data_IF_764189109811
#
_entry.id   IF_764189109811
#
_cell.length_a   1.000
_cell.length_b   1.000
_cell.length_c   1.000
_cell.angle_alpha   90.00
_cell.angle_beta   90.00
_cell.angle_gamma   90.00
#
_symmetry.space_group_name_H-M   'P 1'
#
loop_
_entity.id
_entity.type
_entity.pdbx_description
1 polymer ?
#
# COMPACT_ATOMS: atom_id res chain seq x y z
N UNK A 1 -10.49 27.36 22.18
CA UNK A 1 -10.45 28.63 21.62
C UNK A 1 -11.18 29.05 21.17
N UNK A 2 -11.44 28.75 19.64
CA UNK A 2 -12.59 29.01 18.48
C UNK A 2 -14.09 29.00 18.98
N UNK A 3 -14.31 27.37 19.26
CA UNK A 3 -15.06 26.85 18.99
C UNK A 3 -16.07 27.41 20.14
N UNK A 4 -14.93 26.97 21.45
CA UNK A 4 -15.48 27.34 22.86
C UNK A 4 -15.90 28.42 23.01
N UNK A 5 -15.26 30.11 22.09
CA UNK A 5 -14.88 31.38 23.14
C UNK A 5 -16.08 31.93 21.91
N UNK A 6 -15.22 31.94 20.81
CA UNK A 6 -15.75 32.89 19.91
C UNK A 6 -17.05 32.73 19.29
N UNK A 7 -17.03 31.36 18.93
CA UNK A 7 -18.47 30.83 18.08
C UNK A 7 -19.44 31.60 18.80
N UNK A 8 -19.93 31.50 20.11
CA UNK A 8 -21.10 31.60 21.13
C UNK A 8 -21.21 32.75 21.05
N UNK A 9 -19.98 33.68 20.83
CA UNK A 9 -20.44 35.31 20.67
C UNK A 9 -20.30 35.88 19.52
N UNK A 10 -19.86 35.03 18.69
CA UNK A 10 -20.34 35.29 17.21
C UNK A 10 -21.40 35.31 16.51
N UNK A 11 -22.45 34.09 17.24
CA UNK A 11 -23.98 33.74 17.17
C UNK A 11 -24.41 35.05 17.86
N UNK A 12 -24.53 35.04 18.97
CA UNK A 12 -25.16 36.44 19.38
C UNK A 12 -24.93 37.67 18.78
N UNK A 13 -24.24 38.00 18.13
CA UNK A 13 -23.89 39.10 17.68
C UNK A 13 -24.55 39.04 16.04
N UNK A 14 -24.50 38.03 15.46
CA UNK A 14 -25.21 37.88 14.29
C UNK A 14 -26.36 38.11 14.37
N UNK A 15 -27.34 37.21 15.63
CA UNK A 15 -29.02 37.35 15.86
C UNK A 15 -29.20 38.27 16.28
N UNK A 16 -28.06 39.50 16.80
CA UNK A 16 -28.22 40.59 17.27
C UNK A 16 -28.35 41.64 16.02
N UNK A 17 -27.27 41.89 14.78
CA UNK A 17 -27.49 42.17 13.76
C UNK A 17 -28.80 42.04 13.03
N UNK A 18 -28.89 40.40 12.91
CA UNK A 18 -30.45 40.31 12.07
C UNK A 18 -31.58 40.56 12.82
N UNK A 19 -31.69 40.83 14.19
CA UNK A 19 -32.92 41.64 15.01
C UNK A 19 -32.94 43.02 14.94
N UNK A 20 -31.97 43.70 14.88
CA UNK A 20 -31.85 45.00 14.87
C UNK A 20 -31.68 46.02 14.01
N UNK A 21 -30.60 45.56 12.51
CA UNK A 21 -30.62 45.85 11.78
C UNK A 21 -30.93 45.16 10.10
N UNK A 22 -31.10 44.04 9.83
CA UNK A 22 -31.46 43.67 8.97
C UNK A 22 -32.99 43.64 8.98
N UNK A 23 -34.23 43.51 8.36
CA UNK A 23 -35.12 43.93 8.51
C UNK A 23 -36.09 42.67 7.48
N UNK A 24 -37.19 41.73 7.80
CA UNK A 24 -37.20 40.51 7.18
C UNK A 24 -37.68 40.51 5.82
N UNK A 25 -37.51 41.42 5.16
CA UNK A 25 -37.76 41.82 3.70
C UNK A 25 -36.71 41.39 3.02
N UNK A 26 -35.57 41.95 3.60
CA UNK A 26 -33.92 41.97 2.07
C UNK A 26 -33.89 40.83 1.68
N UNK A 27 -33.94 39.53 2.54
CA UNK A 27 -33.52 38.12 2.44
C UNK A 27 -32.23 37.86 2.47
N UNK A 28 -31.41 38.92 3.42
CA UNK A 28 -30.19 38.57 3.61
C UNK A 28 -29.78 37.80 5.53
N UNK A 29 -28.62 37.71 5.36
CA UNK A 29 -27.94 37.15 6.24
C UNK A 29 -26.99 36.96 6.99
N UNK A 30 -27.02 37.31 8.32
CA UNK A 30 -25.49 37.68 8.96
C UNK A 30 -24.42 37.11 9.33
N UNK A 31 -23.24 36.48 8.60
CA UNK A 31 -22.72 35.33 9.14
C UNK A 31 -21.09 35.82 9.47
N UNK A 32 -20.68 35.54 10.31
CA UNK A 32 -18.68 35.56 10.70
C UNK A 32 -18.44 34.38 10.45
N UNK A 33 -17.66 34.41 8.77
CA UNK A 33 -16.57 33.59 8.23
C UNK A 33 -15.05 33.31 8.81
N UNK A 34 -15.14 31.98 9.93
CA UNK A 34 -13.87 31.81 10.46
C UNK A 34 -13.19 30.98 10.29
N UNK A 35 -13.61 30.80 8.33
CA UNK A 35 -12.52 30.29 7.51
C UNK A 35 -11.35 30.70 7.27
N UNK A 36 -10.67 32.21 7.56
CA UNK A 36 -9.50 33.10 7.36
C UNK A 36 -8.88 32.56 9.00
N UNK A 37 -9.64 32.09 10.29
CA UNK A 37 -9.05 32.00 11.35
C UNK A 37 -7.76 30.76 11.28
N UNK A 38 -8.84 29.83 10.44
CA UNK A 38 -7.62 28.71 10.03
C UNK A 38 -6.58 28.84 9.83
N UNK A 39 -6.16 30.36 9.30
CA UNK A 39 -4.90 31.16 8.30
C UNK A 39 -4.04 30.97 9.04
N UNK A 40 -4.12 30.89 10.56
CA UNK A 40 -3.49 30.78 11.34
C UNK A 40 -2.56 29.39 12.00
N UNK A 41 -3.26 28.24 11.45
CA UNK A 41 -3.05 26.78 11.64
C UNK A 41 -3.07 26.03 10.20
N UNK A 42 -1.68 26.29 10.04
CA UNK A 42 -1.10 25.67 8.25
C UNK A 42 -1.41 24.38 8.26
N UNK A 43 -1.39 23.20 9.51
CA UNK A 43 -1.65 22.00 9.26
C UNK A 43 -3.45 21.40 8.98
N UNK A 44 -4.10 22.37 10.09
CA UNK A 44 -5.57 21.92 9.92
C UNK A 44 -6.12 22.65 8.43
N UNK A 45 -5.67 23.71 8.29
CA UNK A 45 -5.50 24.18 6.43
C UNK A 45 -5.37 23.45 5.47
N UNK A 46 -3.91 22.66 5.81
CA UNK A 46 -3.85 21.84 4.76
C UNK A 46 -4.58 20.55 4.85
N UNK A 47 -5.10 20.09 5.68
CA UNK A 47 -5.60 18.80 5.85
C UNK A 47 -7.46 18.95 5.32
N UNK A 48 -7.47 20.54 5.51
CA UNK A 48 -9.25 20.77 5.31
C UNK A 48 -9.38 20.49 3.51
N UNK A 49 -7.98 21.39 2.67
CA UNK A 49 -8.11 21.59 1.42
C UNK A 49 -7.71 20.31 0.28
N UNK A 50 -7.02 19.08 1.17
CA UNK A 50 -6.82 17.91 0.77
C UNK A 50 -8.00 17.23 0.55
N UNK A 51 -8.49 17.06 2.10
CA UNK A 51 -10.11 16.52 2.57
C UNK A 51 -11.45 16.90 0.85
N UNK A 52 -11.00 18.29 0.71
CA UNK A 52 -11.96 18.25 -0.30
C UNK A 52 -11.37 17.74 -1.51
N UNK A 53 -9.98 18.25 -1.83
CA UNK A 53 -9.89 17.61 -3.21
C UNK A 53 -10.43 16.42 -3.64
N UNK A 54 -9.52 15.86 -2.55
CA UNK A 54 -9.64 13.97 -2.94
C UNK A 54 -11.09 13.39 -2.57
N UNK A 55 -11.82 14.74 -1.79
CA UNK A 55 -13.76 14.16 -1.50
C UNK A 55 -14.43 14.28 -2.59
N UNK A 56 -13.63 15.58 -3.64
CA UNK A 56 -14.16 15.63 -4.94
C UNK A 56 -15.06 17.35 -5.39
N UNK A 57 -15.71 17.31 -3.41
CA UNK A 57 -16.19 19.07 -3.34
C UNK A 57 -15.68 20.10 -3.43
N UNK A 58 -13.84 19.79 -3.58
CA UNK A 58 -13.25 21.21 -4.36
C UNK A 58 -12.17 20.78 -5.08
N UNK A 59 -12.40 21.95 -6.15
CA UNK A 59 -11.47 21.47 -7.40
C UNK A 59 -10.09 22.10 -6.88
N UNK A 60 -9.42 22.00 -7.46
CA UNK A 60 -7.26 22.52 -7.13
C UNK A 60 -7.41 24.16 -7.48
N UNK A 61 -8.30 24.43 -8.37
CA UNK A 61 -8.43 25.80 -8.77
C UNK A 61 -8.81 26.75 -7.91
N UNK A 62 -9.77 26.23 -7.00
CA UNK A 62 -11.07 26.18 -6.28
C UNK A 62 -9.89 26.80 -4.78
N UNK A 63 -9.24 26.14 -4.22
CA UNK A 63 -8.21 25.57 -3.17
C UNK A 63 -7.24 26.97 -3.45
N UNK A 64 -6.70 27.15 -4.66
CA UNK A 64 -5.96 28.16 -5.17
C UNK A 64 -6.12 29.58 -4.86
N UNK A 65 -7.70 29.84 -5.63
CA UNK A 65 -8.26 31.05 -5.30
C UNK A 65 -8.47 31.13 -3.76
N UNK A 66 -8.49 30.59 -3.24
CA UNK A 66 -9.13 31.21 -1.25
C UNK A 66 -7.06 31.22 -0.73
N UNK A 67 -6.57 30.69 -1.35
CA UNK A 67 -5.30 31.23 -1.26
C UNK A 67 -4.63 32.43 -1.84
N UNK A 68 -5.49 32.77 -2.45
CA UNK A 68 -4.74 34.27 -3.27
C UNK A 68 -3.74 33.84 -4.53
N UNK A 69 -3.73 32.60 -4.73
CA UNK A 69 -2.73 32.50 -5.85
C UNK A 69 -3.37 32.11 -7.42
N UNK A 70 -3.08 32.35 -8.16
CA UNK A 70 -3.62 32.26 -9.88
C UNK A 70 -4.01 30.87 -10.02
N UNK A 71 -4.98 30.62 -10.78
CA UNK A 71 -5.63 29.40 -10.98
C UNK A 71 -4.76 28.77 -12.44
N UNK A 72 -4.27 27.53 -12.32
CA UNK A 72 -3.48 26.52 -13.39
C UNK A 72 -5.18 25.71 -14.02
N UNK A 73 -4.30 26.22 -15.47
CA UNK A 73 -5.17 25.09 -16.95
C UNK A 73 -5.33 24.17 -16.08
N UNK A 74 -7.03 23.31 -16.38
CA UNK A 74 -7.20 21.98 -16.25
C UNK A 74 -7.52 21.41 -14.83
N UNK A 75 -7.05 22.72 -14.16
CA UNK A 75 -7.41 22.30 -12.44
C UNK A 75 -9.00 22.61 -12.49
N UNK A 76 -10.06 22.77 -12.88
CA UNK A 76 -11.03 23.38 -12.34
C UNK A 76 -12.17 22.22 -12.17
N UNK A 77 -12.16 20.93 -12.64
CA UNK A 77 -12.60 19.50 -12.35
C UNK A 77 -12.23 18.90 -11.23
N UNK A 78 -13.08 18.87 -10.07
CA UNK A 78 -12.62 17.47 -9.43
C UNK A 78 -11.78 16.43 -9.52
N UNK A 79 -11.23 16.22 -8.69
CA UNK A 79 -10.02 15.29 -9.04
C UNK A 79 -10.93 13.38 -8.75
N UNK A 80 -10.42 13.33 -10.02
CA UNK A 80 -11.04 11.59 -10.11
C UNK A 80 -9.69 10.89 -9.76
N UNK A 81 -10.40 10.01 -8.88
CA UNK A 81 -9.41 8.78 -8.12
C UNK A 81 -9.36 7.90 -9.73
N UNK A 82 -7.53 8.01 -9.52
CA UNK A 82 -6.99 6.58 -10.59
C UNK A 82 -7.95 5.63 -11.29
N UNK A 83 -8.42 5.06 -9.86
CA UNK A 83 -8.86 3.52 -10.10
C UNK A 83 -10.80 3.74 -10.00
N UNK A 84 -11.16 4.81 -10.19
CA UNK A 84 -12.47 4.62 -10.59
C UNK A 84 -13.21 5.39 -11.96
N UNK A 85 -11.88 5.22 -13.01
CA UNK A 85 -11.91 5.35 -13.89
C UNK A 85 -12.80 4.62 -15.02
N UNK A 86 -14.28 4.95 -15.18
CA UNK A 86 -15.19 4.02 -16.51
C UNK A 86 -13.88 4.46 -17.63
N UNK A 87 -13.74 2.95 -18.57
CA UNK A 87 -13.25 3.05 -20.20
C UNK A 87 -14.97 3.33 -20.80
N UNK A 88 -14.80 4.70 -21.07
CA UNK A 88 -16.22 5.05 -21.63
C UNK A 88 -16.16 6.34 -21.81
N UNK A 89 -15.31 7.71 -21.59
CA UNK A 89 -15.75 8.85 -21.78
C UNK A 89 -14.39 9.75 -22.32
N UNK A 90 -13.66 9.81 -23.36
CA UNK A 90 -12.69 10.21 -23.81
C UNK A 90 -13.59 10.88 -25.43
N UNK A 91 -13.66 12.19 -25.76
CA UNK A 91 -14.01 12.70 -26.72
C UNK A 91 -13.04 12.53 -27.93
N UNK A 92 -13.68 11.84 -29.03
CA UNK A 92 -13.59 11.43 -30.52
C UNK A 92 -11.74 12.35 -30.66
N UNK A 93 -11.27 11.93 -31.39
CA UNK A 93 -9.97 12.12 -31.57
C UNK A 93 -9.41 13.53 -32.91
N UNK A 94 -8.84 14.66 -32.64
CA UNK A 94 -8.57 15.65 -33.67
C UNK A 94 -6.76 14.66 -33.83
N UNK A 95 -6.43 13.75 -34.74
CA UNK A 95 -5.42 13.23 -35.09
C UNK A 95 -4.24 14.86 -35.44
N UNK A 96 -3.22 15.29 -34.85
CA UNK A 96 -2.08 14.64 -36.14
C UNK A 96 -1.15 14.01 -35.25
N UNK A 97 -0.59 13.25 -36.02
CA UNK A 97 0.58 12.46 -36.09
C UNK A 97 1.89 12.55 -35.29
N UNK A 98 1.96 12.17 -34.28
CA UNK A 98 3.50 12.08 -33.45
C UNK A 98 3.40 10.40 -33.49
N UNK A 99 4.37 10.50 -34.25
CA UNK A 99 5.18 8.53 -34.23
C UNK A 99 5.12 8.13 -33.06
N UNK A 100 4.08 6.70 -32.52
CA UNK A 100 4.60 6.42 -31.34
C UNK A 100 5.72 6.35 -31.15
N UNK A 101 6.33 7.21 -29.56
CA UNK A 101 7.54 5.96 -29.06
C UNK A 101 6.57 4.84 -28.67
N UNK A 102 7.20 3.63 -28.93
CA UNK A 102 6.99 2.47 -28.87
C UNK A 102 6.55 2.23 -27.18
N UNK A 103 5.36 2.79 -26.56
CA UNK A 103 4.61 2.56 -25.20
C UNK A 103 4.28 1.07 -25.40
N UNK A 104 5.53 0.36 -24.70
CA UNK A 104 5.56 -0.77 -24.24
C UNK A 104 4.26 -0.77 -22.84
N UNK A 105 3.05 -1.97 -23.22
CA UNK A 105 1.94 -1.50 -22.52
C UNK A 105 2.15 -2.05 -20.84
N UNK A 106 1.64 -1.14 -20.22
CA UNK A 106 1.74 -1.76 -18.63
C UNK A 106 1.90 -3.13 -18.25
N UNK A 107 3.19 -3.83 -18.39
CA UNK A 107 3.03 -4.88 -17.50
C UNK A 107 2.00 -5.72 -17.72
N UNK A 108 2.23 -6.79 -18.29
CA UNK A 108 2.18 -8.45 -17.94
C UNK A 108 3.49 -8.29 -16.45
N UNK A 109 2.82 -9.06 -15.53
CA UNK A 109 4.09 -9.10 -14.68
C UNK A 109 5.43 -9.17 -15.19
N UNK A 110 6.17 -8.53 -14.90
CA UNK A 110 7.68 -9.41 -15.93
C UNK A 110 7.71 -10.48 -14.89
N UNK A 111 8.28 -11.11 -15.42
CA UNK A 111 9.07 -12.12 -14.68
C UNK A 111 10.21 -12.30 -13.69
N UNK A 112 10.48 -10.90 -13.86
CA UNK A 112 11.27 -10.55 -12.86
C UNK A 112 10.60 -10.24 -11.70
N UNK A 113 9.36 -9.36 -11.48
CA UNK A 113 8.50 -9.25 -10.23
C UNK A 113 8.11 -10.53 -9.78
N UNK A 114 7.48 -11.37 -10.75
CA UNK A 114 7.35 -13.59 -10.25
C UNK A 114 8.34 -13.77 -8.96
N UNK A 115 9.59 -13.89 -9.87
CA UNK A 115 10.89 -13.93 -9.53
C UNK A 115 11.41 -13.21 -8.05
N UNK A 116 11.14 -11.98 -8.02
CA UNK A 116 11.37 -11.34 -6.88
C UNK A 116 10.76 -12.13 -5.52
N UNK A 117 9.54 -11.97 -6.04
CA UNK A 117 8.43 -12.49 -5.24
C UNK A 117 8.71 -13.71 -4.25
N UNK A 118 9.08 -14.79 -5.27
CA UNK A 118 9.44 -16.46 -4.81
C UNK A 118 10.76 -16.39 -4.44
N UNK A 119 11.96 -15.44 -4.91
CA UNK A 119 12.77 -14.95 -4.01
C UNK A 119 12.86 -14.87 -2.61
N UNK A 120 11.91 -13.76 -2.32
CA UNK A 120 11.70 -13.12 -1.08
C UNK A 120 10.89 -14.09 -0.72
N UNK A 121 9.90 -14.76 -0.52
CA UNK A 121 9.57 -16.02 -0.19
C UNK A 121 9.98 -16.80 0.42
N UNK A 122 11.07 -17.40 -0.54
CA UNK A 122 12.06 -18.47 -0.33
C UNK A 122 13.24 -18.44 0.95
N UNK A 123 13.46 -17.03 0.89
CA UNK A 123 14.57 -16.15 1.70
C UNK A 123 14.00 -16.84 3.33
N UNK A 124 12.59 -16.40 3.03
CA UNK A 124 11.89 -16.60 4.46
C UNK A 124 11.95 -17.88 5.20
N UNK A 125 11.57 -18.68 4.01
CA UNK A 125 11.50 -20.32 4.68
C UNK A 125 13.26 -20.75 5.00
N UNK A 126 14.15 -20.66 4.23
CA UNK A 126 15.35 -21.03 4.26
C UNK A 126 16.31 -20.59 5.57
N UNK A 127 16.37 -19.18 6.00
CA UNK A 127 16.36 -18.78 7.35
C UNK A 127 15.74 -18.75 8.45
N UNK A 128 14.97 -19.66 8.20
CA UNK A 128 14.27 -20.15 9.35
C UNK A 128 14.72 -22.01 9.67
N UNK A 129 15.02 -22.66 7.93
CA UNK A 129 15.26 -23.64 8.26
C UNK A 129 16.93 -23.76 8.86
N UNK A 130 17.24 -22.70 8.51
CA UNK A 130 19.15 -22.79 9.48
C UNK A 130 19.08 -22.57 10.82
N UNK A 131 18.02 -21.55 11.52
CA UNK A 131 17.67 -22.14 13.06
C UNK A 131 17.32 -23.28 13.25
N UNK A 132 16.47 -24.06 12.51
CA UNK A 132 15.97 -25.12 13.10
C UNK A 132 16.81 -26.47 12.81
N UNK A 133 18.34 -26.09 11.99
CA UNK A 133 18.82 -27.22 11.96
C UNK A 133 20.04 -26.85 13.00
N UNK A 134 20.31 -25.33 13.00
CA UNK A 134 21.70 -25.43 13.85
C UNK A 134 20.75 -25.75 15.20
N UNK A 135 19.03 -25.76 15.82
CA UNK A 135 18.40 -25.89 16.84
C UNK A 135 18.96 -28.08 17.11
N UNK A 136 19.03 -28.67 15.35
CA UNK A 136 19.06 -29.90 15.93
C UNK A 136 20.14 -30.77 15.83
N UNK A 137 21.01 -29.77 15.21
CA UNK A 137 22.72 -30.29 15.01
C UNK A 137 23.16 -30.20 16.39
N UNK A 138 22.65 -29.29 17.61
CA UNK A 138 23.46 -29.38 19.07
C UNK A 138 22.47 -29.92 19.58
N UNK A 139 21.90 -31.50 19.47
CA UNK A 139 20.77 -31.81 19.64
C UNK A 139 22.06 -33.12 19.98
N UNK A 140 21.82 -34.31 20.92
CA UNK A 140 21.96 -35.47 21.18
C UNK A 140 21.97 -36.82 19.81
N UNK A 141 20.53 -36.54 19.59
CA UNK A 141 20.45 -37.23 19.05
C UNK A 141 19.85 -36.64 17.24
N UNK A 142 20.43 -36.11 16.41
CA UNK A 142 20.23 -35.40 15.41
C UNK A 142 19.43 -35.43 14.39
N UNK A 143 18.95 -36.52 14.00
CA UNK A 143 18.17 -37.36 13.05
C UNK A 143 16.90 -37.57 13.19
N UNK A 144 16.53 -37.79 15.24
CA UNK A 144 14.96 -37.64 15.65
C UNK A 144 15.00 -36.01 16.18
N UNK A 145 16.14 -35.61 15.92
CA UNK A 145 15.33 -33.93 16.22
C UNK A 145 15.10 -33.05 14.87
N UNK A 146 15.97 -33.49 13.94
CA UNK A 146 15.34 -32.88 12.15
C UNK A 146 13.78 -33.44 12.18
N UNK A 147 13.70 -34.34 12.26
CA UNK A 147 12.39 -35.25 11.78
C UNK A 147 11.05 -34.57 12.97
N UNK A 148 11.56 -34.36 13.79
CA UNK A 148 10.34 -33.79 14.94
C UNK A 148 10.04 -31.96 14.45
N UNK A 149 11.39 -31.67 13.99
CA UNK A 149 11.41 -30.25 14.18
C UNK A 149 10.81 -29.77 12.53
N UNK A 150 11.27 -30.17 10.82
CA UNK A 150 10.49 -30.40 10.04
C UNK A 150 9.15 -30.82 10.00
N UNK A 151 9.03 -31.78 10.88
CA UNK A 151 7.47 -32.24 10.80
C UNK A 151 6.37 -30.80 11.50
N UNK A 152 7.00 -30.56 12.27
CA UNK A 152 6.14 -28.96 12.58
C UNK A 152 6.43 -27.77 11.28
N UNK A 153 7.29 -27.67 10.66
CA UNK A 153 7.97 -27.12 9.77
C UNK A 153 7.28 -26.76 8.00
N UNK A 154 7.05 -28.07 8.14
CA UNK A 154 5.66 -28.12 6.55
C UNK A 154 4.62 -27.35 6.51
N UNK A 155 3.60 -26.90 8.07
CA UNK A 155 2.39 -26.44 7.66
C UNK A 155 2.77 -24.84 7.06
N UNK A 156 4.46 -24.40 7.90
CA UNK A 156 4.65 -22.89 7.34
C UNK A 156 5.69 -23.35 5.98
N UNK A 157 6.15 -23.97 5.47
CA UNK A 157 6.75 -24.16 4.29
C UNK A 157 5.43 -24.24 3.63
N UNK A 158 4.62 -24.56 3.48
CA UNK A 158 2.99 -24.82 2.27
C UNK A 158 2.67 -23.63 2.58
N UNK A 159 1.86 -23.00 3.39
CA UNK A 159 1.73 -21.60 4.05
C UNK A 159 2.41 -20.47 3.32
N UNK A 160 3.50 -20.13 3.08
CA UNK A 160 4.58 -19.15 2.99
C UNK A 160 4.94 -19.45 1.52
N UNK A 161 5.09 -20.89 0.62
CA UNK A 161 4.87 -21.02 -0.56
C UNK A 161 3.67 -21.53 -1.30
N UNK A 162 3.03 -21.44 -0.94
CA UNK A 162 1.60 -21.28 -1.40
C UNK A 162 1.74 -22.88 -2.11
N UNK A 163 2.54 -23.54 -1.26
CA UNK A 163 2.32 -24.92 -2.14
C UNK A 163 1.24 -26.11 -2.01
N UNK A 164 1.03 -27.10 -2.12
CA UNK A 164 0.51 -28.33 -1.65
C UNK A 164 1.07 -28.81 -0.90
N UNK A 165 0.27 -29.17 0.39
CA UNK A 165 0.62 -29.85 1.76
C UNK A 165 1.75 -31.26 0.87
N UNK A 166 1.76 -32.33 0.04
CA UNK A 166 2.39 -33.30 -0.01
C UNK A 166 3.63 -32.96 -0.74
N UNK A 167 3.59 -31.67 -1.70
CA UNK A 167 4.87 -31.18 -2.29
C UNK A 167 5.75 -30.71 -1.13
N UNK A 168 5.57 -29.58 0.06
CA UNK A 168 6.39 -28.79 1.17
C UNK A 168 6.61 -30.07 1.62
N UNK A 169 5.81 -31.82 2.09
CA UNK A 169 6.28 -32.51 2.64
C UNK A 169 7.33 -33.55 2.15
N UNK A 170 7.52 -33.46 0.93
CA UNK A 170 8.40 -34.17 -0.21
C UNK A 170 9.85 -33.34 -0.32
N UNK A 171 9.81 -31.92 0.10
CA UNK A 171 10.56 -30.77 -0.23
C UNK A 171 11.35 -30.96 1.03
N UNK A 172 10.80 -31.04 2.24
CA UNK A 172 11.21 -31.15 3.52
C UNK A 172 11.85 -32.47 3.92
N UNK A 173 11.29 -33.70 3.32
CA UNK A 173 11.98 -34.75 3.57
C UNK A 173 13.20 -34.64 3.12
N UNK A 174 13.66 -34.67 1.91
CA UNK A 174 14.55 -34.21 0.96
C UNK A 174 15.26 -32.96 1.53
N UNK A 175 15.24 -31.95 2.53
CA UNK A 175 16.15 -31.21 2.75
C UNK A 175 16.62 -31.83 4.32
N UNK A 176 15.96 -32.68 4.99
CA UNK A 176 16.03 -33.34 5.91
C UNK A 176 17.99 -34.51 5.34
N UNK A 177 17.09 -35.39 4.55
CA UNK A 177 18.47 -35.67 4.11
C UNK A 177 19.96 -34.84 3.99
N UNK A 178 19.68 -33.74 3.08
CA UNK A 178 20.69 -33.05 2.91
C UNK A 178 21.18 -31.97 4.54
N UNK A 179 20.20 -32.12 5.39
CA UNK A 179 20.70 -31.50 6.51
C UNK A 179 21.55 -32.63 7.27
N UNK A 180 21.23 -33.33 7.04
CA UNK A 180 22.12 -34.64 7.61
C UNK A 180 23.41 -35.15 7.65
N UNK A 181 23.39 -34.57 6.28
CA UNK A 181 25.18 -35.38 5.80
C UNK A 181 26.02 -33.62 6.26
N UNK A 182 27.17 -34.93 7.66
CA UNK A 182 27.65 -33.86 8.11
C UNK A 182 28.51 -32.49 7.33
N UNK A 183 28.89 -33.01 6.06
CA UNK A 183 30.16 -32.28 5.00
C UNK A 183 29.10 -30.50 4.45
N UNK A 184 28.06 -30.66 4.59
CA UNK A 184 27.51 -29.30 4.33
C UNK A 184 27.58 -28.07 5.07
N UNK A 185 27.83 -27.56 4.93
CA UNK A 185 27.80 -26.33 5.67
C UNK A 185 26.63 -25.18 6.10
N UNK A 186 26.21 -24.85 6.79
CA UNK A 186 24.90 -24.15 7.10
C UNK A 186 24.58 -23.09 6.34
N UNK A 187 26.14 -22.32 6.02
CA UNK A 187 25.22 -21.13 4.61
C UNK A 187 25.49 -21.76 3.15
N UNK A 188 26.18 -23.34 3.14
CA UNK A 188 25.84 -23.41 1.99
C UNK A 188 24.42 -24.51 1.87
N UNK A 189 23.63 -25.07 2.68
CA UNK A 189 22.40 -25.11 2.93
C UNK A 189 21.17 -24.12 2.74
N UNK A 190 21.92 -22.91 3.30
CA UNK A 190 20.99 -21.99 3.24
C UNK A 190 20.78 -21.15 1.84
N UNK A 191 21.98 -21.26 0.81
CA UNK A 191 21.87 -21.36 -0.75
C UNK A 191 21.00 -21.85 -1.23
N UNK A 192 21.31 -23.29 -1.45
CA UNK A 192 20.79 -24.03 -1.84
C UNK A 192 19.10 -24.46 -1.35
N UNK A 193 18.91 -24.18 -0.08
CA UNK A 193 17.71 -24.16 0.10
C UNK A 193 16.88 -23.06 -0.51
N UNK A 194 17.47 -21.56 -0.67
CA UNK A 194 17.29 -20.53 -1.07
C UNK A 194 16.70 -21.05 -2.77
N UNK A 195 17.81 -21.46 -3.42
CA UNK A 195 17.41 -21.42 -5.22
C UNK A 195 16.41 -23.12 -5.21
N UNK A 196 16.20 -24.14 -4.41
CA UNK A 196 15.37 -25.18 -4.49
C UNK A 196 14.15 -24.65 -4.30
N UNK A 197 13.60 -24.03 -3.72
CA UNK A 197 12.77 -23.74 -3.31
C UNK A 197 12.15 -22.22 -4.40
N UNK A 198 13.00 -21.28 -4.67
CA UNK A 198 12.65 -20.95 -5.61
C UNK A 198 12.20 -21.29 -7.39
N UNK A 199 13.20 -22.34 -7.54
CA UNK A 199 13.01 -23.16 -8.68
C UNK A 199 11.52 -23.99 -8.12
N UNK A 200 11.40 -24.80 -7.71
CA UNK A 200 9.95 -24.90 -7.05
C UNK A 200 8.48 -24.43 -7.50
N UNK A 201 9.39 -23.00 -6.88
CA UNK A 201 7.94 -22.17 -7.01
C UNK A 201 7.32 -21.52 -8.27
N UNK A 202 8.40 -21.70 -9.51
CA UNK A 202 8.37 -20.89 -10.22
C UNK A 202 8.30 -22.37 -11.70
N UNK A 203 8.46 -23.54 -11.32
CA UNK A 203 8.73 -24.43 -12.05
C UNK A 203 7.25 -25.84 -11.63
N UNK A 204 6.89 -25.93 -10.21
CA UNK A 204 6.27 -26.48 -9.35
C UNK A 204 6.67 -28.23 -9.18
N UNK A 205 8.44 -28.29 -9.87
CA UNK A 205 9.09 -29.80 -8.97
C UNK A 205 10.49 -29.02 -8.62
N UNK A 206 10.38 -30.44 -7.65
CA UNK A 206 11.55 -30.57 -7.14
C UNK A 206 12.65 -30.69 -7.81
N UNK A 207 13.90 -30.56 -7.87
CA UNK A 207 15.14 -30.34 -8.36
C UNK A 207 16.18 -31.50 -6.86
#
# INVERSE_FOLDING_TARGET
>A
FVQECLGPMAERWEASIEAELLFDDDGLEAEFLFSQLLRGDSAARAQYYNAGINGGWLTRNEARLSENLNPLPGLDRPLRPLNMAEEGDAPGPETPTITPPSHTPPGTPSNGRLNALAVAAAKRVARREMELIAKARSSADRDAALLEVYGKHVGFVASVMTLPHEVATEYCASQIDLAANPDHEIADLEILACERLTHLALTGQLT
#
